data_IF_432745730623
#
_entry.id   IF_432745730623
#
_cell.length_a   1.000
_cell.length_b   1.000
_cell.length_c   1.000
_cell.angle_alpha   90.00
_cell.angle_beta   90.00
_cell.angle_gamma   90.00
#
_symmetry.space_group_name_H-M   'P 1'
#
loop_
_entity.id
_entity.type
_entity.pdbx_description
1 polymer ?
#
# COMPACT_ATOMS: atom_id res chain seq x y z
N UNK A 1 7.20 75.86 -3.46
CA UNK A 1 7.21 74.97 -4.80
C UNK A 1 5.98 74.19 -4.45
N UNK A 2 4.73 74.68 -5.04
CA UNK A 2 4.41 74.31 -6.55
C UNK A 2 3.64 72.68 -5.84
N UNK A 3 2.92 71.79 -6.33
CA UNK A 3 1.34 71.80 -6.88
C UNK A 3 0.14 71.32 -6.31
N UNK A 4 -0.98 71.31 -6.82
CA UNK A 4 -2.54 70.79 -6.76
C UNK A 4 -2.18 69.58 -7.42
N UNK A 5 -2.55 68.78 -7.46
CA UNK A 5 -3.68 67.71 -8.12
C UNK A 5 -4.13 66.05 -7.59
N UNK A 6 -5.77 66.74 -7.75
CA UNK A 6 -6.45 65.01 -7.81
C UNK A 6 -6.17 64.20 -9.13
N UNK A 7 -7.17 63.33 -8.44
CA UNK A 7 -7.71 62.21 -9.53
C UNK A 7 -7.99 60.86 -8.85
N UNK A 8 -9.28 60.41 -9.05
CA UNK A 8 -10.15 59.29 -8.71
C UNK A 8 -9.51 58.04 -10.27
N UNK A 9 -10.10 56.92 -9.21
CA UNK A 9 -10.32 55.34 -10.67
C UNK A 9 -8.92 54.86 -11.05
N UNK A 10 -8.59 53.50 -10.92
CA UNK A 10 -9.73 52.51 -11.66
C UNK A 10 -9.44 51.41 -11.56
N UNK A 11 -10.33 50.26 -10.96
CA UNK A 11 -10.58 49.15 -11.52
C UNK A 11 -9.67 47.79 -12.12
N UNK A 12 -9.10 47.19 -11.52
CA UNK A 12 -8.71 46.13 -12.17
C UNK A 12 -8.72 44.84 -11.44
N UNK A 13 -9.86 44.19 -11.89
CA UNK A 13 -9.73 42.80 -11.20
C UNK A 13 -8.07 41.71 -12.18
N UNK A 14 -7.73 41.44 -11.13
CA UNK A 14 -6.40 40.25 -11.97
C UNK A 14 -6.82 39.19 -10.63
N UNK A 15 -7.64 38.54 -11.17
CA UNK A 15 -7.49 36.67 -10.65
C UNK A 15 -6.11 36.21 -10.85
N UNK A 16 -5.69 36.30 -9.71
CA UNK A 16 -4.53 34.65 -9.59
C UNK A 16 -4.75 33.99 -8.24
N UNK A 17 -5.53 32.91 -7.79
CA UNK A 17 -5.43 31.77 -8.38
C UNK A 17 -4.20 31.43 -7.64
N UNK A 18 -4.74 30.80 -6.18
CA UNK A 18 -4.18 29.41 -5.43
C UNK A 18 -3.07 29.36 -5.66
N UNK A 19 -1.70 29.76 -4.59
CA UNK A 19 -0.95 29.20 -4.19
C UNK A 19 -1.50 28.15 -2.91
N UNK A 20 -2.26 26.71 -3.64
CA UNK A 20 -1.95 25.79 -2.64
C UNK A 20 -0.82 24.85 -2.78
N UNK A 21 -0.44 25.15 -1.86
CA UNK A 21 1.27 24.67 -1.67
C UNK A 21 0.76 22.90 -1.28
N UNK A 22 0.55 22.17 -2.39
CA UNK A 22 0.38 20.74 -2.47
C UNK A 22 1.83 20.33 -2.27
N UNK A 23 2.57 20.30 -0.70
CA UNK A 23 3.77 19.48 -0.88
C UNK A 23 3.44 18.05 -1.11
N UNK A 24 3.75 18.03 -2.47
CA UNK A 24 3.55 16.39 -2.99
C UNK A 24 4.47 15.66 -2.51
N UNK A 25 4.10 15.31 -1.36
CA UNK A 25 5.02 14.05 -0.13
C UNK A 25 4.83 12.75 -1.62
N UNK A 26 6.06 12.28 -1.89
CA UNK A 26 6.34 11.09 -2.45
C UNK A 26 5.71 10.06 -1.74
N UNK A 27 4.85 8.92 -2.11
CA UNK A 27 4.73 7.90 -1.82
C UNK A 27 5.56 6.75 -0.84
N UNK A 28 6.92 7.05 -1.59
CA UNK A 28 7.93 6.45 -0.12
C UNK A 28 7.88 7.43 0.68
N UNK A 29 7.61 8.76 0.62
CA UNK A 29 7.62 9.61 2.27
C UNK A 29 6.67 9.11 2.82
N UNK A 30 5.20 8.55 2.62
CA UNK A 30 4.06 8.36 3.40
C UNK A 30 4.36 7.10 3.97
N UNK A 31 4.73 6.18 2.76
CA UNK A 31 5.40 4.81 3.13
C UNK A 31 6.65 4.70 4.64
N UNK A 32 7.60 5.45 4.65
CA UNK A 32 8.36 5.46 5.55
C UNK A 32 7.78 5.73 6.80
N UNK A 33 6.93 7.19 6.93
CA UNK A 33 6.45 7.53 7.55
C UNK A 33 5.21 6.28 8.26
N UNK A 34 4.88 5.39 7.92
CA UNK A 34 3.93 4.04 8.70
C UNK A 34 4.97 3.38 9.18
N UNK A 35 6.18 2.91 8.47
CA UNK A 35 7.24 1.84 8.79
C UNK A 35 7.65 2.70 10.07
N UNK A 36 7.66 3.98 9.86
CA UNK A 36 8.47 4.59 11.46
C UNK A 36 7.84 4.34 12.78
N UNK A 37 6.28 3.79 12.41
CA UNK A 37 5.48 3.89 13.63
C UNK A 37 5.33 2.66 13.88
N UNK A 38 5.98 1.51 12.81
CA UNK A 38 5.59 0.40 13.25
C UNK A 38 7.07 -0.12 13.87
N UNK A 39 7.06 -0.70 15.02
CA UNK A 39 8.33 -1.31 15.55
C UNK A 39 9.33 -1.60 14.61
N UNK A 40 10.16 -1.24 14.11
CA UNK A 40 11.66 -1.90 13.33
C UNK A 40 11.73 -2.80 13.08
N UNK A 41 11.89 -3.66 14.37
CA UNK A 41 12.17 -5.06 14.49
C UNK A 41 11.28 -6.12 14.22
N UNK A 42 9.80 -5.85 13.80
CA UNK A 42 8.80 -6.68 13.76
C UNK A 42 9.00 -6.88 11.94
N UNK A 43 9.24 -5.96 11.11
CA UNK A 43 8.97 -6.07 10.03
C UNK A 43 9.72 -5.29 8.75
N UNK A 44 10.16 -5.96 7.94
CA UNK A 44 11.51 -4.87 6.73
C UNK A 44 10.15 -4.68 5.40
N UNK A 45 10.20 -3.91 4.96
CA UNK A 45 9.83 -3.60 3.21
C UNK A 45 10.71 -3.50 2.54
N UNK A 46 9.82 -3.33 1.10
CA UNK A 46 10.82 -2.79 -0.04
C UNK A 46 9.26 -2.53 -0.96
N UNK A 47 9.47 -1.28 -1.68
CA UNK A 47 8.69 -0.64 -2.60
C UNK A 47 9.08 -0.63 -3.64
N UNK A 48 8.55 -0.97 -4.76
CA UNK A 48 8.88 -0.75 -6.27
C UNK A 48 7.64 -0.03 -6.94
N UNK A 49 8.22 0.27 -8.65
CA UNK A 49 7.37 0.67 -9.30
C UNK A 49 6.59 -0.93 -10.11
N UNK A 50 5.27 -0.54 -9.97
CA UNK A 50 4.80 -1.63 -10.72
C UNK A 50 4.53 -1.50 -12.32
N UNK A 51 5.53 -1.78 -12.91
CA UNK A 51 5.57 -1.66 -14.45
C UNK A 51 4.76 -1.97 -15.28
N UNK A 52 3.42 -1.81 -15.38
CA UNK A 52 2.32 -2.62 -16.37
C UNK A 52 3.37 -3.00 -17.75
N UNK A 53 2.61 -4.51 -18.11
CA UNK A 53 3.19 -5.29 -18.97
C UNK A 53 2.36 -5.01 -20.07
N UNK A 54 2.47 -3.31 -20.48
CA UNK A 54 1.67 -2.98 -21.64
C UNK A 54 2.37 -2.12 -22.74
N UNK A 55 3.16 -3.24 -23.04
CA UNK A 55 4.31 -2.35 -23.85
C UNK A 55 5.26 -3.78 -24.80
N UNK A 56 4.97 -4.74 -25.39
CA UNK A 56 5.32 -5.71 -25.84
C UNK A 56 5.45 -6.71 -27.19
N UNK A 57 4.14 -5.71 -27.92
CA UNK A 57 3.52 -6.12 -28.80
C UNK A 57 2.94 -5.00 -30.08
N UNK A 58 3.68 -3.67 -29.64
CA UNK A 58 3.19 -2.54 -30.17
C UNK A 58 4.43 -1.94 -30.82
N UNK A 59 4.85 -2.30 -32.05
CA UNK A 59 6.08 -1.03 -32.70
C UNK A 59 5.18 0.26 -33.31
N UNK A 60 5.63 0.65 -32.09
CA UNK A 60 4.87 2.48 -32.11
C UNK A 60 6.18 3.11 -30.92
N UNK A 61 7.21 4.41 -31.57
CA UNK A 61 8.24 4.60 -30.11
C UNK A 61 6.81 5.16 -29.55
N UNK A 62 6.60 5.12 -28.39
CA UNK A 62 6.16 5.61 -27.21
C UNK A 62 7.25 7.12 -26.42
N UNK A 63 6.81 7.80 -26.01
CA UNK A 63 7.11 8.82 -25.44
C UNK A 63 7.74 8.40 -24.19
N UNK A 64 8.79 8.70 -23.50
CA UNK A 64 9.25 8.03 -22.61
C UNK A 64 8.48 8.36 -21.11
N UNK A 65 7.45 8.53 -21.08
CA UNK A 65 6.38 8.99 -19.81
C UNK A 65 5.77 8.29 -19.50
N UNK A 66 6.25 6.74 -19.04
CA UNK A 66 5.55 5.79 -18.75
C UNK A 66 4.97 5.97 -17.30
N UNK A 67 4.04 7.25 -16.50
CA UNK A 67 3.40 7.53 -15.54
C UNK A 67 3.66 6.09 -15.01
N UNK A 68 4.56 5.84 -13.66
CA UNK A 68 4.16 4.44 -12.70
C UNK A 68 3.04 5.26 -12.48
N UNK A 69 1.74 4.53 -12.29
CA UNK A 69 0.55 4.88 -11.58
C UNK A 69 0.39 3.96 -10.36
N UNK A 70 1.38 2.60 -10.20
CA UNK A 70 0.94 1.92 -9.07
C UNK A 70 2.62 1.01 -8.66
N UNK A 71 2.44 1.01 -7.50
CA UNK A 71 3.98 0.62 -6.46
C UNK A 71 3.17 -0.78 -5.71
N UNK A 72 4.05 -1.96 -6.01
CA UNK A 72 4.46 -2.93 -5.60
C UNK A 72 4.63 -2.96 -3.71
N UNK A 73 3.95 -2.71 -2.84
CA UNK A 73 4.60 -2.75 -1.63
C UNK A 73 4.96 -4.48 -1.10
N UNK A 74 6.36 -4.90 -0.72
CA UNK A 74 6.80 -6.54 -0.42
C UNK A 74 7.20 -6.18 1.01
N UNK A 75 6.17 -6.82 2.12
CA UNK A 75 6.63 -6.80 3.65
C UNK A 75 7.10 -8.48 3.93
N UNK A 76 7.97 -7.99 4.72
CA UNK A 76 8.89 -9.53 5.06
C UNK A 76 8.92 -9.28 6.73
N UNK A 77 7.70 -10.41 7.72
CA UNK A 77 8.06 -10.52 8.62
C UNK A 77 9.35 -10.84 9.22
N UNK A 78 10.28 -10.30 10.17
CA UNK A 78 11.55 -10.02 10.38
C UNK A 78 11.55 -10.52 12.35
N UNK A 79 10.54 -10.27 12.92
CA UNK A 79 10.50 -10.75 14.24
C UNK A 79 11.06 -11.97 15.02
N UNK A 80 12.11 -11.88 15.69
CA UNK A 80 12.62 -13.09 16.32
C UNK A 80 11.42 -13.70 17.23
N UNK A 81 11.92 -14.92 17.19
CA UNK A 81 10.82 -16.55 17.77
C UNK A 81 9.21 -16.71 16.87
N UNK A 82 9.44 -15.31 15.61
CA UNK A 82 7.97 -16.07 14.85
C UNK A 82 8.39 -16.94 13.92
N UNK A 83 7.65 -17.76 13.50
CA UNK A 83 8.14 -18.49 12.36
C UNK A 83 7.76 -17.76 10.85
N UNK A 84 8.95 -18.81 10.17
CA UNK A 84 9.00 -18.08 8.55
C UNK A 84 8.13 -18.23 8.00
N UNK A 85 7.30 -16.87 7.22
CA UNK A 85 6.36 -16.84 6.49
C UNK A 85 6.78 -16.47 5.12
N UNK A 86 5.77 -16.23 4.31
CA UNK A 86 5.98 -15.95 2.49
C UNK A 86 5.97 -14.50 3.01
N UNK A 87 6.52 -13.32 2.22
CA UNK A 87 6.29 -12.04 2.34
C UNK A 87 4.71 -11.30 1.88
N UNK A 88 4.10 -10.50 2.41
CA UNK A 88 2.99 -10.00 2.37
C UNK A 88 3.31 -9.62 1.24
N UNK A 89 2.40 -8.66 -0.40
CA UNK A 89 2.28 -8.45 -1.25
C UNK A 89 1.09 -7.42 -1.28
N UNK A 90 1.62 -6.49 -1.69
CA UNK A 90 0.69 -5.17 -1.63
C UNK A 90 0.80 -3.84 -2.78
N UNK A 91 -0.31 -3.54 -3.50
CA UNK A 91 -0.60 -2.53 -4.63
C UNK A 91 -0.50 -1.33 -3.69
N UNK A 92 0.01 -0.57 -4.25
CA UNK A 92 -0.64 1.21 -3.64
C UNK A 92 -0.11 1.61 -5.17
N UNK A 93 -1.89 2.42 -4.84
CA UNK A 93 -1.91 3.54 -5.95
C UNK A 93 -1.04 4.77 -5.93
N UNK A 94 -0.70 5.83 -6.98
CA UNK A 94 -0.61 7.32 -6.48
C UNK A 94 -1.46 7.70 -5.37
N UNK A 95 -2.68 7.64 -5.39
CA UNK A 95 -3.39 7.91 -4.97
C UNK A 95 -3.59 7.67 -3.47
N UNK A 96 -2.62 6.35 -2.63
CA UNK A 96 -2.56 6.00 -1.46
C UNK A 96 -1.70 7.26 -0.85
N UNK A 97 -2.63 7.44 0.79
CA UNK A 97 -3.54 7.09 1.43
C UNK A 97 -4.82 7.29 1.40
N UNK A 98 -5.28 7.66 0.29
CA UNK A 98 -6.89 8.00 0.01
C UNK A 98 -8.06 6.65 -0.61
N UNK A 99 -7.04 5.61 -1.32
CA UNK A 99 -7.20 4.60 -1.68
C UNK A 99 -6.48 3.80 -0.88
N UNK A 100 -6.97 2.39 -0.26
CA UNK A 100 -6.69 1.57 0.23
C UNK A 100 -5.55 -0.06 -0.56
N UNK A 101 -4.84 -0.03 0.44
CA UNK A 101 -3.54 -0.90 -0.54
C UNK A 101 -4.33 -2.19 -0.75
N UNK A 102 -4.21 -2.96 -2.07
CA UNK A 102 -4.64 -3.64 -2.19
C UNK A 102 -3.87 -5.06 -2.29
N UNK A 103 -4.52 -6.18 -1.19
CA UNK A 103 -3.59 -6.92 -1.22
C UNK A 103 -3.27 -7.70 -2.57
N UNK A 104 -2.14 -8.17 -2.88
CA UNK A 104 -1.63 -8.89 -4.53
C UNK A 104 -1.49 -10.33 -4.29
N UNK A 105 -1.24 -10.87 -2.72
CA UNK A 105 -0.92 -12.33 -2.99
C UNK A 105 -0.99 -12.78 -1.66
N UNK A 106 -1.83 -13.57 -1.13
CA UNK A 106 -1.75 -14.09 0.21
C UNK A 106 -0.82 -15.10 0.66
N UNK A 107 -0.43 -16.19 -0.39
CA UNK A 107 -0.33 -17.79 -0.07
C UNK A 107 0.61 -17.69 -1.44
N UNK A 108 1.96 -18.88 -1.76
CA UNK A 108 2.02 -19.08 -2.67
C UNK A 108 1.76 -19.83 -3.73
N UNK A 109 0.42 -19.92 -3.57
CA UNK A 109 -0.26 -19.90 -4.85
C UNK A 109 -0.94 -18.78 -5.43
N UNK A 110 -1.25 -18.67 -6.36
CA UNK A 110 -2.41 -17.41 -6.52
C UNK A 110 -3.47 -17.69 -6.60
N UNK A 111 -4.40 -16.94 -5.57
CA UNK A 111 -5.71 -17.07 -5.70
C UNK A 111 -6.40 -15.97 -6.51
N UNK A 112 -6.79 -16.65 -7.73
CA UNK A 112 -7.78 -16.36 -8.16
C UNK A 112 -9.10 -16.19 -7.69
N UNK A 113 -9.87 -15.41 -7.23
CA UNK A 113 -11.25 -14.45 -6.65
C UNK A 113 -12.23 -15.78 -6.55
N UNK A 114 -12.06 -17.15 -5.86
CA UNK A 114 -13.17 -18.13 -6.01
C UNK A 114 -13.17 -18.93 -4.90
N UNK A 115 -14.15 -19.27 -4.46
CA UNK A 115 -14.14 -20.17 -3.09
C UNK A 115 -13.70 -21.73 -3.60
N UNK A 116 -13.16 -22.03 -4.43
CA UNK A 116 -12.85 -23.18 -5.25
C UNK A 116 -11.60 -23.86 -3.97
N UNK A 117 -12.90 -25.23 -2.97
CA UNK A 117 -12.12 -26.01 -2.34
C UNK A 117 -10.62 -26.22 -2.77
N UNK A 118 -10.36 -26.08 -1.53
CA UNK A 118 -8.83 -26.14 -1.29
C UNK A 118 -8.32 -27.33 -1.22
N UNK A 119 -8.12 -28.20 -2.64
CA UNK A 119 -7.29 -29.28 -2.91
C UNK A 119 -6.37 -28.99 -3.39
N UNK A 120 -5.05 -29.59 -2.73
CA UNK A 120 -3.33 -29.60 -2.75
C UNK A 120 -2.81 -28.37 -2.35
N UNK A 121 -2.92 -28.11 -1.24
CA UNK A 121 -1.98 -27.87 -0.14
C UNK A 121 -1.43 -28.92 0.59
N UNK A 122 -0.60 -29.40 0.11
CA UNK A 122 0.27 -30.50 0.48
C UNK A 122 0.33 -29.83 2.37
N UNK A 123 -0.61 -30.41 3.06
CA UNK A 123 -0.72 -30.74 4.83
C UNK A 123 -0.19 -29.73 5.94
N UNK A 124 0.17 -28.42 5.12
CA UNK A 124 0.50 -27.24 5.74
C UNK A 124 -0.56 -26.51 7.05
N UNK A 125 -1.42 -27.06 8.06
CA UNK A 125 -2.55 -26.53 8.45
C UNK A 125 -2.00 -25.58 9.36
N UNK A 126 -0.93 -24.82 9.27
CA UNK A 126 -0.10 -23.49 10.02
C UNK A 126 -0.34 -22.45 9.13
N UNK A 127 -0.24 -22.69 7.69
CA UNK A 127 -0.59 -21.51 6.75
C UNK A 127 -2.04 -21.67 6.60
N UNK A 128 -3.16 -22.37 6.03
CA UNK A 128 -4.16 -22.60 6.40
C UNK A 128 -4.58 -21.60 7.55
N UNK A 129 -4.20 -22.02 8.73
CA UNK A 129 -4.76 -21.43 9.66
C UNK A 129 -4.79 -19.86 9.95
N UNK A 130 -3.71 -19.36 8.94
CA UNK A 130 -2.79 -17.76 9.23
C UNK A 130 -3.81 -17.33 8.38
N UNK A 131 -4.34 -18.07 6.88
CA UNK A 131 -4.75 -17.96 6.06
C UNK A 131 -6.48 -16.87 6.34
N UNK A 132 -7.31 -18.19 6.64
CA UNK A 132 -8.23 -18.24 7.51
C UNK A 132 -8.44 -16.96 8.41
N UNK A 133 -7.04 -16.79 9.61
CA UNK A 133 -7.95 -15.81 10.24
C UNK A 133 -7.50 -14.42 9.80
N UNK A 134 -6.05 -14.35 8.54
CA UNK A 134 -6.30 -13.14 7.92
C UNK A 134 -7.41 -12.60 6.87
N UNK A 135 -8.01 -13.15 6.16
CA UNK A 135 -9.21 -13.44 5.57
C UNK A 135 -10.18 -12.60 6.44
N UNK A 136 -10.56 -13.30 7.76
CA UNK A 136 -11.26 -13.00 8.48
C UNK A 136 -11.44 -11.47 9.25
N UNK A 137 -10.09 -11.12 9.64
CA UNK A 137 -9.95 -10.08 10.37
C UNK A 137 -9.53 -8.93 8.84
N UNK A 138 -9.73 -9.15 7.91
CA UNK A 138 -9.42 -8.14 6.46
C UNK A 138 -10.92 -7.62 6.11
N UNK A 139 -11.72 -8.33 6.53
CA UNK A 139 -13.12 -8.47 6.26
C UNK A 139 -13.84 -7.76 7.30
N UNK A 140 -12.66 -7.40 8.27
CA UNK A 140 -13.88 -6.31 9.73
C UNK A 140 -12.98 -4.98 9.69
N UNK A 141 -11.84 -4.96 8.38
CA UNK A 141 -11.48 -3.40 8.08
C UNK A 141 -12.53 -2.43 7.46
N UNK A 142 -12.35 -0.96 8.03
CA UNK A 142 -12.90 -0.35 7.72
C UNK A 142 -12.46 -0.01 6.07
N UNK A 143 -13.80 0.74 5.47
CA UNK A 143 -13.29 0.87 3.77
C UNK A 143 -12.00 1.35 3.80
N UNK A 144 -11.42 2.50 4.39
CA UNK A 144 -10.20 3.21 4.19
C UNK A 144 -9.77 2.44 5.10
N UNK A 145 -8.61 2.18 5.09
CA UNK A 145 -7.10 1.06 6.03
C UNK A 145 -5.96 1.75 5.24
N UNK A 146 -4.96 1.66 6.39
CA UNK A 146 -3.69 1.92 6.09
C UNK A 146 -2.97 0.05 6.12
N UNK A 147 -1.29 0.42 5.56
CA UNK A 147 -0.80 -0.26 5.35
C UNK A 147 -0.45 -1.50 6.66
N UNK A 148 -0.47 0.05 7.72
CA UNK A 148 0.07 -0.88 9.08
C UNK A 148 -1.13 -1.70 9.52
N UNK A 149 -2.58 -1.18 9.14
CA UNK A 149 -3.90 -1.88 9.89
C UNK A 149 -3.40 -3.57 9.26
N UNK A 150 -3.07 -3.67 7.89
CA UNK A 150 -3.41 -4.82 7.03
C UNK A 150 -1.76 -5.40 8.28
N UNK A 151 -0.76 -5.24 8.53
CA UNK A 151 -0.23 -5.38 8.90
C UNK A 151 -0.42 -5.79 10.07
N UNK A 152 -0.87 -5.28 11.60
CA UNK A 152 -1.25 -5.61 12.66
C UNK A 152 -2.26 -7.39 12.34
N UNK A 153 -2.74 -6.92 11.70
CA UNK A 153 -3.57 -8.19 11.25
C UNK A 153 -3.06 -9.51 10.08
N UNK A 154 -2.09 -9.25 9.80
CA UNK A 154 -1.18 -10.09 9.30
C UNK A 154 -0.42 -10.76 10.37
N UNK A 155 0.30 -9.86 11.31
CA UNK A 155 0.96 -10.13 12.41
C UNK A 155 0.00 -10.51 13.25
N UNK A 156 -0.60 -10.57 13.79
CA UNK A 156 -2.41 -11.04 14.53
C UNK A 156 -2.38 -12.63 14.37
N UNK A 157 -2.50 -12.64 12.60
CA UNK A 157 -2.80 -14.46 12.23
C UNK A 157 -1.93 -15.32 12.38
N UNK A 158 -0.28 -14.69 12.15
CA UNK A 158 0.69 -15.88 12.59
C UNK A 158 0.64 -16.28 13.74
N UNK A 159 0.49 -15.36 14.77
CA UNK A 159 0.62 -15.55 16.19
C UNK A 159 -0.41 -16.27 16.46
N UNK A 160 -1.78 -15.86 16.42
CA UNK A 160 -2.44 -16.82 16.81
C UNK A 160 -2.48 -18.31 15.88
N UNK A 161 -1.99 -18.53 14.93
CA UNK A 161 -1.69 -19.66 14.08
C UNK A 161 -0.96 -20.47 14.92
N UNK A 162 0.62 -20.16 15.38
CA UNK A 162 1.38 -20.11 15.91
C UNK A 162 1.28 -20.77 17.06
N UNK A 163 0.46 -19.71 18.31
CA UNK A 163 -0.35 -21.02 19.50
C UNK A 163 -0.97 -22.03 19.23
N UNK A 164 -1.87 -21.61 17.93
CA UNK A 164 -2.66 -23.25 17.63
C UNK A 164 -1.50 -24.75 17.63
N UNK A 165 -0.39 -24.58 16.96
CA UNK A 165 0.29 -25.44 16.96
C UNK A 165 1.12 -25.91 18.01
N UNK A 166 1.02 -25.01 19.18
CA UNK A 166 2.08 -25.22 20.52
C UNK A 166 1.03 -26.04 21.47
N UNK A 167 -0.36 -26.16 21.25
CA UNK A 167 -1.05 -27.07 22.10
C UNK A 167 -1.78 -27.85 21.69
N UNK A 168 -1.33 -28.37 20.31
CA UNK A 168 -1.62 -29.69 19.65
C UNK A 168 -0.92 -30.99 20.13
#
# INVERSE_FOLDING_TARGET
>A
TIRLDTDSKQITETNQSSIISSSSTSLQHIVDSEFANLSMDTFSYELKPLHDKISSSSSIPRNKDSIINDYELTCRLIEINMPIVPPLKMKLTIQYPNEPPEILSLTSTPMNVTPIKLENSDGNTFFESISRNFVHFLFKLPTQHTVTDILDIWHSSIRNASFSQNES
#
